data_IF_106559496159
#
_entry.id   IF_106559496159
#
_cell.length_a   1.000
_cell.length_b   1.000
_cell.length_c   1.000
_cell.angle_alpha   90.00
_cell.angle_beta   90.00
_cell.angle_gamma   90.00
#
_symmetry.space_group_name_H-M   'P 1'
#
loop_
_entity.id
_entity.type
_entity.pdbx_description
1 polymer ?
#
# COMPACT_ATOMS: atom_id res chain seq x y z
N UNK A 1 -16.48 21.24 12.91
CA UNK A 1 -15.74 21.78 12.03
C UNK A 1 -16.00 20.33 11.04
N UNK A 2 -16.10 21.20 9.35
CA UNK A 2 -15.96 20.26 8.48
C UNK A 2 -14.85 19.09 8.37
N UNK A 3 -15.33 18.07 8.07
CA UNK A 3 -14.26 16.97 7.78
C UNK A 3 -14.18 16.91 6.58
N UNK A 4 -12.50 17.01 5.98
CA UNK A 4 -12.14 16.66 5.12
C UNK A 4 -11.61 15.58 4.93
N UNK A 5 -11.36 14.81 3.63
CA UNK A 5 -10.52 13.62 3.09
C UNK A 5 -9.42 13.67 3.36
N UNK A 6 -8.22 14.60 3.99
CA UNK A 6 -7.01 14.44 4.08
C UNK A 6 -7.33 14.12 5.80
N UNK A 7 -8.08 14.47 6.43
CA UNK A 7 -8.04 14.51 7.94
C UNK A 7 -8.71 13.03 8.14
N UNK A 8 -9.48 12.71 7.62
CA UNK A 8 -9.75 11.00 7.49
C UNK A 8 -8.62 10.41 7.10
N UNK A 9 -7.92 10.29 6.14
CA UNK A 9 -6.30 9.82 5.77
C UNK A 9 -5.41 10.04 7.04
N UNK A 10 -5.59 10.75 7.79
CA UNK A 10 -4.17 11.13 8.85
C UNK A 10 -4.99 10.63 10.11
N UNK A 11 -6.44 10.20 10.28
CA UNK A 11 -6.75 9.82 11.02
C UNK A 11 -6.85 8.35 11.11
N UNK A 12 -7.21 7.57 10.11
CA UNK A 12 -6.59 6.51 9.43
C UNK A 12 -5.37 5.93 9.90
N UNK A 13 -4.43 6.59 9.32
CA UNK A 13 -3.14 6.38 9.86
C UNK A 13 -3.22 6.14 11.26
N UNK A 14 -2.99 7.34 12.19
CA UNK A 14 -3.50 7.70 13.44
C UNK A 14 -3.98 5.85 14.08
N UNK A 15 -4.65 5.61 13.63
CA UNK A 15 -5.69 4.28 14.06
C UNK A 15 -4.75 3.44 13.47
N UNK A 16 -4.26 2.96 12.32
CA UNK A 16 -3.08 2.13 12.34
C UNK A 16 -2.29 2.04 13.00
N UNK A 17 -1.71 3.30 13.32
CA UNK A 17 -0.51 2.97 14.49
C UNK A 17 -1.07 2.78 15.73
N UNK A 18 -2.21 3.05 16.16
CA UNK A 18 -2.34 2.84 17.26
C UNK A 18 -3.05 1.29 17.89
N UNK A 19 -3.67 0.46 16.69
CA UNK A 19 -3.54 -0.50 16.07
C UNK A 19 -2.13 -1.49 16.47
N UNK A 20 -1.46 -1.52 15.54
CA UNK A 20 0.07 -1.60 15.33
C UNK A 20 0.64 -1.38 16.95
N UNK A 21 0.47 -0.69 17.80
CA UNK A 21 0.95 -0.35 19.55
C UNK A 21 0.11 -0.95 20.28
N UNK A 22 -0.61 -1.54 19.95
CA UNK A 22 -2.21 -2.65 20.88
C UNK A 22 -1.55 -4.07 20.56
N UNK A 23 -1.31 -4.70 19.68
CA UNK A 23 -0.76 -6.00 19.39
C UNK A 23 0.55 -6.08 20.33
N UNK A 24 0.62 -7.32 20.63
CA UNK A 24 1.49 -8.17 21.43
C UNK A 24 1.20 -8.03 23.32
N UNK A 25 0.75 -6.84 23.31
CA UNK A 25 0.56 -5.87 25.06
C UNK A 25 -0.70 -6.97 25.72
N UNK A 26 -1.66 -7.83 25.11
CA UNK A 26 -2.55 -8.37 26.24
C UNK A 26 -3.49 -9.22 24.94
N UNK A 27 -4.25 -9.80 25.91
CA UNK A 27 -5.55 -10.60 25.45
C UNK A 27 -6.43 -10.10 24.72
N UNK A 28 -6.54 -9.14 25.49
CA UNK A 28 -8.17 -7.63 24.91
C UNK A 28 -7.57 -7.01 24.05
N UNK A 29 -6.43 -6.37 23.96
CA UNK A 29 -5.82 -5.96 23.37
C UNK A 29 -5.46 -5.84 22.25
N UNK A 30 -5.02 -7.38 21.50
CA UNK A 30 -5.03 -7.94 20.65
C UNK A 30 -6.67 -7.75 20.11
N UNK A 31 -7.34 -7.82 20.17
CA UNK A 31 -8.80 -8.15 20.13
C UNK A 31 -9.31 -6.58 19.97
N UNK A 32 -9.09 -5.99 20.82
CA UNK A 32 -8.86 -4.18 20.12
C UNK A 32 -8.16 -3.59 19.11
N UNK A 33 -7.01 -4.27 18.96
CA UNK A 33 -6.14 -4.30 17.77
C UNK A 33 -6.53 -4.54 16.00
N UNK A 34 -7.32 -5.57 16.37
CA UNK A 34 -7.82 -6.18 15.58
C UNK A 34 -9.04 -5.70 14.79
N UNK A 35 -9.66 -5.23 15.93
CA UNK A 35 -11.00 -3.64 15.57
C UNK A 35 -10.35 -2.56 14.90
N UNK A 36 -9.34 -2.19 15.35
CA UNK A 36 -8.91 -0.81 15.11
C UNK A 36 -8.28 -1.27 13.34
N UNK A 37 -7.85 -2.00 13.36
CA UNK A 37 -7.56 -3.01 12.20
C UNK A 37 -8.88 -2.81 10.74
N UNK A 38 -9.73 -2.90 11.37
CA UNK A 38 -10.83 -3.28 10.85
C UNK A 38 -11.54 -1.70 10.30
N UNK A 39 -11.48 -1.10 11.38
CA UNK A 39 -11.57 0.81 11.46
C UNK A 39 -10.93 1.26 10.56
N UNK A 40 -9.76 0.84 10.73
CA UNK A 40 -8.86 1.66 8.99
C UNK A 40 -8.92 1.45 8.14
N UNK A 41 -9.63 0.55 7.78
CA UNK A 41 -9.98 0.24 6.32
C UNK A 41 -11.18 0.29 6.20
N UNK A 42 -12.16 0.60 7.26
CA UNK A 42 -13.59 1.01 6.75
C UNK A 42 -13.07 2.81 6.63
N UNK A 43 -12.06 3.77 7.45
CA UNK A 43 -11.74 5.21 7.35
C UNK A 43 -11.53 4.86 5.88
N UNK A 44 -10.69 4.15 5.16
CA UNK A 44 -10.42 4.37 3.65
C UNK A 44 -11.77 4.13 2.96
N UNK A 45 -12.57 3.28 3.09
CA UNK A 45 -13.56 3.34 2.41
C UNK A 45 -14.07 4.67 2.76
N UNK A 46 -14.32 5.36 3.77
CA UNK A 46 -15.40 6.65 4.21
C UNK A 46 -14.35 7.62 3.19
N UNK A 47 -13.19 8.10 3.43
CA UNK A 47 -12.54 8.94 2.76
C UNK A 47 -12.76 9.12 1.38
N UNK A 48 -12.36 8.17 0.62
CA UNK A 48 -12.94 8.17 -1.00
C UNK A 48 -14.61 8.22 -1.20
N UNK A 49 -15.62 7.48 -0.53
CA UNK A 49 -16.54 8.11 -0.19
C UNK A 49 -16.86 9.58 -0.30
N UNK A 50 -16.24 10.26 0.75
CA UNK A 50 -16.61 11.70 0.77
C UNK A 50 -16.29 12.53 -0.36
N UNK A 51 -14.72 12.07 -1.19
CA UNK A 51 -14.30 12.92 -1.67
C UNK A 51 -14.93 12.71 -2.83
N UNK A 52 -15.46 11.94 -3.23
CA UNK A 52 -16.18 11.71 -4.45
C UNK A 52 -18.08 12.49 -4.38
N UNK A 53 -18.15 12.44 -3.43
CA UNK A 53 -19.68 13.09 -2.82
C UNK A 53 -19.36 14.05 -3.52
N UNK A 54 -18.51 14.87 -2.16
CA UNK A 54 -18.40 16.17 -1.95
C UNK A 54 -17.59 17.07 -3.19
N UNK A 55 -17.28 16.22 -4.16
CA UNK A 55 -16.36 16.50 -5.22
C UNK A 55 -15.04 17.31 -5.10
N UNK A 56 -14.62 17.07 -3.68
CA UNK A 56 -13.52 16.91 -3.00
C UNK A 56 -12.09 16.40 -3.36
N UNK A 57 -12.16 16.19 -4.71
CA UNK A 57 -10.82 15.44 -5.06
C UNK A 57 -9.50 16.33 -5.45
N UNK A 58 -8.65 16.46 -4.78
CA UNK A 58 -7.33 17.34 -4.99
C UNK A 58 -6.03 16.81 -5.11
N UNK A 59 -5.34 17.20 -6.33
CA UNK A 59 -4.21 16.40 -6.63
C UNK A 59 -2.93 16.03 -5.41
N UNK A 60 -3.24 16.87 -4.22
CA UNK A 60 -2.73 16.84 -3.04
C UNK A 60 -3.03 16.04 -2.25
N UNK A 61 -3.99 15.87 -2.17
CA UNK A 61 -5.16 14.98 -1.57
C UNK A 61 -5.11 13.63 -1.88
N UNK A 62 -5.08 13.55 -3.20
CA UNK A 62 -4.55 11.81 -3.51
C UNK A 62 -2.84 11.64 -3.30
N UNK A 63 -2.46 12.31 -3.12
CA UNK A 63 -0.90 12.02 -2.64
C UNK A 63 -0.72 11.86 -1.18
N UNK A 64 -1.54 12.59 -0.37
CA UNK A 64 -1.45 12.09 0.74
C UNK A 64 -2.10 10.48 1.10
N UNK A 65 -3.21 10.70 0.47
CA UNK A 65 -3.79 8.95 0.54
C UNK A 65 -3.00 8.05 0.10
N UNK A 66 -2.23 7.82 -1.08
CA UNK A 66 -0.92 7.37 -1.31
C UNK A 66 -0.22 7.20 -0.31
N UNK A 67 0.34 8.29 0.03
CA UNK A 67 1.27 8.18 1.33
C UNK A 67 0.60 7.83 2.27
N UNK A 68 -0.77 7.41 3.38
CA UNK A 68 -1.16 7.37 4.00
C UNK A 68 -1.35 5.34 4.01
N UNK A 69 -1.63 4.81 2.77
CA UNK A 69 -1.82 3.32 2.26
C UNK A 69 -0.21 2.80 2.15
N UNK A 70 0.82 3.62 2.32
CA UNK A 70 2.37 3.27 2.12
C UNK A 70 2.77 3.12 3.53
N UNK A 71 1.97 3.89 4.14
CA UNK A 71 2.85 3.86 5.70
C UNK A 71 2.18 3.12 6.99
N UNK A 72 0.39 2.45 6.33
CA UNK A 72 -0.27 1.47 7.05
C UNK A 72 0.51 0.54 6.22
N UNK A 73 0.13 -0.25 4.76
CA UNK A 73 1.09 -1.06 4.56
C UNK A 73 2.11 -1.55 5.27
N UNK A 74 3.10 -0.91 5.10
CA UNK A 74 4.43 -0.74 5.37
C UNK A 74 4.41 -1.14 7.20
N UNK A 75 3.50 -0.39 7.80
CA UNK A 75 3.46 -0.51 9.63
C UNK A 75 3.28 -2.04 10.01
N UNK A 76 2.10 -1.98 9.50
CA UNK A 76 1.50 -3.47 9.34
C UNK A 76 2.61 -4.65 9.15
N UNK A 77 3.12 -4.77 7.69
CA UNK A 77 4.01 -6.03 7.92
C UNK A 77 5.29 -5.86 8.53
N UNK A 78 5.74 -4.92 8.75
CA UNK A 78 6.96 -4.68 9.46
C UNK A 78 6.59 -5.01 10.95
N UNK A 79 5.34 -5.08 11.67
CA UNK A 79 5.32 -5.25 12.89
C UNK A 79 4.94 -6.80 12.62
N UNK A 80 4.06 -7.62 11.54
CA UNK A 80 3.91 -9.16 11.63
C UNK A 80 5.59 -9.42 11.75
N UNK A 81 6.37 -9.01 11.00
CA UNK A 81 7.66 -9.53 10.28
C UNK A 81 8.50 -9.76 11.38
N UNK A 82 8.48 -8.48 12.86
CA UNK A 82 9.32 -8.56 13.69
C UNK A 82 8.65 -9.52 14.98
N UNK A 83 7.43 -9.65 14.85
CA UNK A 83 6.91 -10.49 15.47
C UNK A 83 7.32 -12.34 15.14
N UNK A 84 7.44 -12.41 13.89
CA UNK A 84 8.22 -13.94 13.49
C UNK A 84 6.78 -14.70 12.61
N UNK A 85 5.51 -13.81 12.18
CA UNK A 85 4.64 -14.09 11.85
C UNK A 85 4.50 -14.55 10.52
N UNK A 86 5.66 -13.26 9.72
CA UNK A 86 5.92 -13.72 8.07
C UNK A 86 7.40 -13.15 7.95
N UNK A 87 7.73 -13.31 6.69
CA UNK A 87 9.28 -12.97 5.90
C UNK A 87 9.61 -11.84 6.34
N UNK A 88 10.66 -11.32 6.79
CA UNK A 88 11.24 -10.17 6.82
C UNK A 88 11.49 -9.36 5.25
N UNK A 89 11.59 -10.32 4.58
CA UNK A 89 11.45 -9.75 2.63
C UNK A 89 10.35 -9.16 2.47
N UNK A 90 9.29 -9.72 3.24
CA UNK A 90 8.02 -9.06 2.63
C UNK A 90 7.66 -7.42 2.64
N UNK A 91 7.71 -6.80 4.01
CA UNK A 91 7.78 -5.39 3.95
C UNK A 91 8.89 -4.80 3.21
N UNK A 92 10.08 -5.43 3.16
CA UNK A 92 11.19 -4.80 2.50
C UNK A 92 10.35 -4.95 0.76
N UNK A 93 10.15 -5.79 0.39
CA UNK A 93 9.38 -6.10 -0.79
C UNK A 93 8.54 -4.87 -1.44
N UNK A 94 7.42 -4.57 -0.40
CA UNK A 94 6.72 -3.61 -0.67
C UNK A 94 6.82 -2.43 -0.86
N UNK A 95 7.66 -1.68 0.56
CA UNK A 95 8.34 -0.53 0.39
C UNK A 95 9.20 -0.20 -0.63
N UNK A 96 10.57 -1.22 -1.01
CA UNK A 96 11.49 -1.08 -2.64
C UNK A 96 10.24 -1.12 -3.61
N UNK A 97 9.08 -1.82 -3.96
CA UNK A 97 8.47 -2.01 -4.78
C UNK A 97 7.88 -0.31 -4.84
N UNK A 98 7.43 -0.31 -3.95
CA UNK A 98 6.24 0.65 -3.48
C UNK A 98 7.03 2.44 -3.87
N UNK A 99 8.20 2.42 -3.43
CA UNK A 99 9.22 3.12 -3.89
C UNK A 99 9.70 3.61 -5.25
N UNK A 100 10.31 2.64 -5.97
CA UNK A 100 10.44 2.58 -6.94
C UNK A 100 9.20 2.88 -7.72
N UNK A 101 7.79 2.35 -8.11
CA UNK A 101 6.42 2.72 -8.53
C UNK A 101 6.09 4.39 -8.23
N UNK A 102 6.33 4.98 -6.67
CA UNK A 102 5.99 6.37 -6.80
C UNK A 102 7.29 6.94 -7.18
N UNK A 103 8.96 6.79 -7.67
CA UNK A 103 9.86 7.63 -8.08
C UNK A 103 9.28 7.48 -9.67
N UNK A 104 8.72 6.88 -10.15
CA UNK A 104 8.63 6.58 -11.69
C UNK A 104 7.92 7.50 -11.93
N UNK A 105 6.40 7.28 -11.16
CA UNK A 105 5.42 8.23 -10.90
C UNK A 105 5.50 9.81 -11.25
N UNK A 106 6.78 9.90 -10.40
CA UNK A 106 7.17 11.36 -9.82
C UNK A 106 7.87 11.74 -11.33
N UNK A 107 8.71 11.14 -11.59
CA UNK A 107 9.32 11.38 -12.97
C UNK A 107 8.37 11.73 -14.31
N UNK A 108 7.37 11.09 -14.35
CA UNK A 108 6.24 10.87 -15.29
C UNK A 108 5.15 12.39 -15.24
N UNK A 109 4.99 12.81 -14.09
CA UNK A 109 4.32 14.24 -13.30
C UNK A 109 5.21 15.08 -14.13
N UNK A 110 6.72 15.08 -13.89
CA UNK A 110 7.47 15.88 -14.42
C UNK A 110 7.27 16.23 -15.56
N UNK A 111 7.79 15.09 -16.20
CA UNK A 111 7.02 14.97 -17.78
C UNK A 111 5.98 15.13 -18.48
N UNK A 112 5.46 15.82 -17.54
CA UNK A 112 3.96 16.09 -18.27
C UNK A 112 2.66 15.38 -18.12
N UNK A 113 2.90 14.00 -17.88
CA UNK A 113 2.08 12.78 -17.94
C UNK A 113 1.29 12.84 -16.34
N UNK A 114 0.28 12.75 -16.27
CA UNK A 114 -0.69 12.56 -15.26
C UNK A 114 -0.65 11.26 -14.43
N UNK A 115 -1.12 11.03 -13.75
CA UNK A 115 -1.71 9.24 -13.10
C UNK A 115 -2.76 9.48 -13.88
N UNK A 116 -3.83 9.51 -14.62
CA UNK A 116 -5.10 9.37 -14.53
C UNK A 116 -5.32 10.27 -15.61
N UNK A 117 -5.86 9.49 -16.72
CA UNK A 117 -7.28 10.50 -17.88
C UNK A 117 -6.25 10.23 -18.56
N UNK A 118 -6.21 10.82 -20.12
CA UNK A 118 -5.16 10.80 -21.82
C UNK A 118 -4.38 11.06 -21.33
N UNK A 119 -3.66 11.82 -20.23
CA UNK A 119 -2.11 11.95 -20.35
C UNK A 119 -1.52 10.74 -19.16
N UNK A 120 -2.05 9.94 -19.08
CA UNK A 120 -2.08 8.97 -18.00
C UNK A 120 -0.88 7.80 -18.44
N UNK A 121 0.08 8.44 -17.48
CA UNK A 121 1.93 7.29 -17.24
C UNK A 121 1.36 6.23 -17.97
N UNK A 122 0.66 5.57 -17.81
CA UNK A 122 0.42 4.09 -18.56
C UNK A 122 -0.36 4.36 -19.52
N UNK A 123 0.27 4.01 -20.71
CA UNK A 123 -0.46 3.82 -22.18
C UNK A 123 -0.94 2.48 -22.64
N UNK A 124 -0.21 1.53 -21.91
CA UNK A 124 -0.62 -0.11 -22.04
C UNK A 124 -1.75 -0.13 -22.41
N UNK A 125 -2.85 -0.72 -23.00
CA UNK A 125 -3.93 -1.63 -22.43
C UNK A 125 -3.97 -2.42 -21.13
N UNK A 126 -2.99 -3.43 -21.10
CA UNK A 126 -3.02 -5.05 -19.87
C UNK A 126 -1.89 -3.78 -18.82
N UNK A 127 -1.23 -2.76 -18.72
CA UNK A 127 -0.83 -2.25 -17.57
C UNK A 127 -1.93 -1.33 -17.10
N UNK A 128 -2.76 -0.93 -17.72
CA UNK A 128 -4.36 0.23 -17.58
C UNK A 128 -5.24 -0.60 -16.93
N UNK A 129 -5.31 -2.00 -17.43
CA UNK A 129 -6.08 -2.96 -16.68
C UNK A 129 -5.53 -3.92 -15.10
N UNK A 130 -4.02 -4.02 -15.41
CA UNK A 130 -3.45 -4.21 -14.25
C UNK A 130 -3.45 -3.67 -12.60
N UNK A 131 -3.45 -2.16 -13.37
CA UNK A 131 -2.68 -1.48 -12.66
C UNK A 131 -3.83 -0.42 -11.98
N UNK A 132 -4.38 0.10 -13.51
CA UNK A 132 -5.69 1.35 -12.99
C UNK A 132 -7.21 0.72 -12.97
N UNK A 133 -7.53 -0.60 -13.00
CA UNK A 133 -8.61 -0.70 -13.18
C UNK A 133 -9.28 -0.66 -12.00
N UNK A 134 -10.25 -0.38 -11.50
CA UNK A 134 -11.19 -0.41 -10.44
C UNK A 134 -11.00 -1.66 -9.38
N UNK A 135 -11.69 -3.06 -10.23
CA UNK A 135 -11.62 -4.10 -9.79
C UNK A 135 -9.98 -4.77 -9.62
N UNK A 136 -8.99 -4.15 -10.15
CA UNK A 136 -7.66 -4.76 -9.35
C UNK A 136 -6.88 -4.37 -8.35
N UNK A 137 -7.50 -2.64 -8.51
CA UNK A 137 -7.00 -2.12 -7.50
C UNK A 137 -8.00 -2.54 -6.18
N UNK A 138 -9.33 -2.52 -6.17
CA UNK A 138 -10.15 -3.48 -4.75
C UNK A 138 -9.70 -4.58 -4.49
N UNK A 139 -9.22 -5.48 -5.55
CA UNK A 139 -8.71 -6.88 -5.67
C UNK A 139 -7.71 -6.84 -4.42
N UNK A 140 -6.65 -6.25 -4.68
CA UNK A 140 -4.88 -5.79 -3.64
C UNK A 140 -5.33 -5.42 -2.45
N UNK A 141 -6.66 -4.26 -2.78
CA UNK A 141 -6.78 -3.61 -0.93
C UNK A 141 -7.47 -4.64 0.14
N UNK A 142 -8.24 -5.89 -0.44
CA UNK A 142 -9.25 -6.50 -0.31
C UNK A 142 -8.12 -7.50 -0.17
N UNK A 143 -6.96 -7.87 -0.29
CA UNK A 143 -6.08 -9.43 -0.17
C UNK A 143 -5.20 -8.58 0.84
N UNK A 144 -4.80 -7.37 0.88
CA UNK A 144 -4.19 -6.56 2.07
C UNK A 144 -4.84 -6.54 3.47
N UNK A 145 -5.99 -6.32 3.10
CA UNK A 145 -7.43 -6.35 4.44
C UNK A 145 -7.32 -7.63 5.40
N UNK A 146 -7.25 -8.67 3.66
CA UNK A 146 -7.52 -10.14 4.66
C UNK A 146 -6.82 -10.71 4.93
N UNK A 147 -5.29 -10.35 4.82
CA UNK A 147 -3.79 -10.11 5.35
C UNK A 147 -3.93 -9.61 6.83
N UNK A 148 -4.31 -8.42 7.24
CA UNK A 148 -4.20 -7.94 7.81
C UNK A 148 -4.84 -8.60 9.00
N UNK A 149 -6.61 -8.24 8.76
CA UNK A 149 -7.27 -9.04 9.52
C UNK A 149 -6.95 -10.20 10.14
N UNK A 150 -6.24 -11.20 9.39
CA UNK A 150 -6.17 -13.24 8.89
C UNK A 150 -4.93 -12.92 10.35
N UNK A 151 -3.96 -12.52 9.93
CA UNK A 151 -2.78 -12.41 11.00
C UNK A 151 -2.90 -11.65 12.11
N UNK A 152 -3.70 -10.77 12.18
CA UNK A 152 -4.08 -10.03 13.57
C UNK A 152 -5.02 -11.44 14.72
N UNK A 153 -5.84 -11.90 13.87
CA UNK A 153 -6.81 -12.70 14.70
C UNK A 153 -5.83 -13.93 15.02
N UNK A 154 -4.75 -14.59 14.20
CA UNK A 154 -3.65 -15.37 14.61
C UNK A 154 -2.93 -14.81 15.56
N UNK A 155 -2.51 -13.85 15.69
CA UNK A 155 -2.16 -13.23 16.76
C UNK A 155 -2.84 -12.87 18.09
N UNK A 156 -4.04 -12.70 17.89
CA UNK A 156 -4.84 -12.78 19.19
C UNK A 156 -5.67 -14.18 19.60
N UNK A 157 -5.68 -15.16 18.77
CA UNK A 157 -5.96 -16.48 19.28
C UNK A 157 -4.11 -16.86 19.68
N UNK A 158 -3.34 -16.57 19.33
CA UNK A 158 -2.21 -17.32 19.82
C UNK A 158 -1.75 -16.93 20.74
N UNK A 159 -2.07 -15.82 21.69
CA UNK A 159 -1.98 -14.72 22.43
C UNK A 159 -2.98 -14.85 23.41
N UNK A 160 -3.81 -15.13 23.25
CA UNK A 160 -4.93 -14.85 24.45
C UNK A 160 -5.63 -15.62 24.56
N UNK A 161 -6.92 -15.13 25.25
CA UNK A 161 -7.51 -16.40 26.61
C UNK A 161 -8.16 -17.31 25.73
N UNK A 162 -8.41 -17.61 24.64
CA UNK A 162 -8.96 -18.40 23.14
C UNK A 162 -7.81 -19.75 23.63
N UNK A 163 -6.39 -19.30 23.33
CA UNK A 163 -5.25 -20.69 24.14
C UNK A 163 -5.51 -21.51 24.84
N UNK A 164 -7.01 -21.62 26.01
CA UNK A 164 -7.18 -22.24 26.75
C UNK A 164 -7.70 -23.23 26.08
N UNK A 165 -8.38 -23.39 25.28
CA UNK A 165 -9.33 -24.08 24.28
C UNK A 165 -8.73 -25.74 23.74
N UNK A 166 -8.00 -26.28 24.60
CA UNK A 166 -7.73 -27.28 23.95
C UNK A 166 -7.45 -28.07 22.70
N UNK A 167 -6.68 -29.30 22.55
CA UNK A 167 -6.38 -30.13 21.37
C UNK A 167 -6.95 -29.67 20.07
N UNK A 168 -8.37 -29.51 19.92
CA UNK A 168 -8.62 -29.38 18.40
C UNK A 168 -8.21 -27.55 18.15
N UNK A 169 -7.92 -27.18 19.12
CA UNK A 169 -7.18 -25.98 18.60
C UNK A 169 -5.86 -25.58 17.30
N UNK A 170 -4.96 -27.02 18.11
CA UNK A 170 -3.73 -26.50 16.97
C UNK A 170 -3.68 -27.31 15.76
N UNK A 171 -4.59 -27.93 15.12
CA UNK A 171 -4.78 -28.14 13.78
C UNK A 171 -5.49 -27.07 12.74
N UNK A 172 -6.16 -26.29 13.74
CA UNK A 172 -6.58 -25.56 13.50
C UNK A 172 -6.07 -24.02 13.37
N UNK A 173 -5.29 -24.07 13.80
CA UNK A 173 -4.13 -22.45 14.22
C UNK A 173 -3.14 -23.01 13.14
N UNK A 174 -2.52 -24.12 12.75
CA UNK A 174 -1.93 -24.40 11.85
C UNK A 174 -2.54 -24.31 10.48
N UNK A 175 -3.56 -24.70 10.37
CA UNK A 175 -4.58 -24.15 8.96
C UNK A 175 -4.76 -23.06 8.61
N UNK A 176 -5.33 -21.99 9.96
CA UNK A 176 -5.13 -20.67 9.45
C UNK A 176 -3.64 -19.66 9.62
N UNK A 177 -2.59 -20.51 10.10
CA UNK A 177 -1.21 -19.93 9.73
C UNK A 177 -0.75 -19.94 8.50
N UNK A 178 -1.30 -21.60 8.08
CA UNK A 178 -0.76 -22.15 6.20
C UNK A 178 -1.58 -21.04 5.40
N UNK A 179 -2.98 -20.99 5.58
CA UNK A 179 -3.70 -19.69 4.87
C UNK A 179 -3.34 -18.40 4.81
N UNK A 180 -2.53 -17.77 6.42
CA UNK A 180 -2.76 -16.57 6.29
C UNK A 180 -1.23 -16.44 5.51
N UNK A 181 0.00 -17.45 5.47
CA UNK A 181 1.06 -17.70 4.75
C UNK A 181 1.00 -17.58 3.13
N UNK A 182 0.12 -18.02 3.03
CA UNK A 182 -0.13 -18.07 1.05
C UNK A 182 -0.96 -17.08 0.99
N UNK A 183 -1.77 -16.35 1.91
CA UNK A 183 -2.22 -15.17 1.31
C UNK A 183 -1.40 -14.13 1.52
N UNK A 184 -0.37 -14.14 2.39
CA UNK A 184 -0.06 -12.92 2.53
C UNK A 184 1.12 -13.37 0.92
N UNK A 185 2.04 -14.19 0.46
CA UNK A 185 2.39 -14.54 -0.19
C UNK A 185 2.30 -14.41 -1.39
N UNK A 186 0.84 -14.92 -1.80
CA UNK A 186 0.40 -14.31 -2.96
C UNK A 186 -0.65 -12.95 -3.36
N UNK A 187 -0.55 -12.17 -2.18
CA UNK A 187 -0.25 -10.44 -2.06
C UNK A 187 0.48 -10.04 -2.54
N UNK A 188 1.99 -10.44 -2.76
CA UNK A 188 3.13 -10.23 -2.20
C UNK A 188 3.77 -10.36 -3.97
N UNK A 189 2.93 -11.60 -4.64
CA UNK A 189 3.16 -12.45 -6.05
C UNK A 189 2.09 -11.14 -6.88
N UNK A 190 1.08 -10.84 -6.53
CA UNK A 190 0.14 -10.07 -7.11
C UNK A 190 0.83 -8.18 -6.61
N UNK A 191 1.30 -8.02 -5.95
CA UNK A 191 1.73 -6.76 -5.89
C UNK A 191 3.03 -6.22 -6.32
N UNK A 192 4.09 -7.70 -7.19
CA UNK A 192 5.17 -7.39 -7.89
C UNK A 192 4.30 -7.95 -9.31
N UNK A 193 3.71 -8.35 -9.70
CA UNK A 193 2.98 -8.47 -10.73
C UNK A 193 2.67 -7.32 -11.23
N UNK A 194 1.44 -6.19 -10.31
CA UNK A 194 1.16 -5.02 -10.65
C UNK A 194 2.36 -3.78 -11.01
N UNK A 195 3.29 -4.73 -10.47
CA UNK A 195 4.83 -3.10 -10.15
C UNK A 195 4.79 -3.15 -11.60
N UNK A 196 4.89 -4.51 -12.35
CA UNK A 196 5.73 -4.75 -13.75
C UNK A 196 5.56 -3.75 -14.92
N UNK A 197 4.44 -3.30 -15.07
CA UNK A 197 3.85 -1.90 -16.20
C UNK A 197 4.30 -1.34 -15.98
N UNK A 198 4.69 -0.56 -14.79
CA UNK A 198 4.56 0.88 -13.93
C UNK A 198 6.56 1.00 -14.45
N UNK A 199 7.40 -0.50 -14.15
CA UNK A 199 8.61 -0.61 -14.62
C UNK A 199 8.81 -0.59 -15.99
N UNK A 200 8.35 -1.05 -16.33
CA UNK A 200 8.38 -1.13 -18.02
C UNK A 200 8.38 0.40 -18.66
N UNK A 201 7.08 0.45 -18.45
CA UNK A 201 6.39 1.90 -19.32
C UNK A 201 6.81 3.29 -18.28
N UNK A 202 7.40 3.24 -17.17
CA UNK A 202 7.78 4.24 -15.96
C UNK A 202 9.95 4.09 -16.68
N UNK A 203 10.50 2.92 -17.15
CA UNK A 203 11.56 3.58 -17.14
C UNK A 203 11.75 4.40 -18.55
N UNK A 204 11.14 4.55 -19.42
CA UNK A 204 11.45 5.24 -20.69
C UNK A 204 11.74 6.43 -19.96
N UNK A 205 10.97 7.32 -19.45
CA UNK A 205 10.63 8.75 -18.43
C UNK A 205 12.72 8.86 -17.88
N UNK A 206 12.78 7.51 -17.19
CA UNK A 206 13.67 7.73 -16.34
C UNK A 206 15.01 7.75 -17.41
N UNK A 207 15.18 7.18 -18.16
CA UNK A 207 16.26 7.22 -19.38
C UNK A 207 16.44 8.12 -20.42
N UNK A 208 14.68 8.99 -20.50
CA UNK A 208 14.79 10.30 -20.85
C UNK A 208 15.72 11.72 -20.12
N UNK A 209 15.31 11.38 -18.67
CA UNK A 209 15.79 11.92 -18.26
C UNK A 209 17.76 12.38 -17.81
N UNK A 210 17.79 11.04 -18.33
CA UNK A 210 19.44 10.84 -17.95
C UNK A 210 20.15 11.17 -19.23
N UNK A 211 19.66 11.76 -20.88
CA UNK A 211 19.78 12.36 -21.75
C UNK A 211 20.48 13.70 -21.30
N UNK A 212 21.68 14.30 -21.75
CA UNK A 212 21.66 15.73 -21.17
C UNK A 212 21.02 16.73 -21.61
N UNK A 213 20.55 17.20 -21.44
CA UNK A 213 19.66 18.63 -21.39
C UNK A 213 20.51 19.09 -22.97
N UNK A 214 19.76 19.55 -24.31
CA UNK A 214 20.21 19.64 -25.41
C UNK A 214 21.06 21.30 -24.85
N UNK A 215 22.65 20.98 -25.17
CA UNK A 215 23.41 22.37 -25.03
C UNK A 215 22.58 23.67 -25.35
N UNK A 216 22.28 24.75 -24.30
CA UNK A 216 21.91 25.83 -24.97
C UNK A 216 22.95 26.69 -26.22
N UNK A 217 22.67 27.45 -26.45
CA UNK A 217 22.94 28.53 -27.57
C UNK A 217 24.26 28.74 -27.37
N UNK A 218 24.35 29.42 -25.97
CA UNK A 218 25.16 30.17 -25.62
C UNK A 218 26.38 28.86 -25.48
N UNK A 219 25.99 27.94 -24.74
CA UNK A 219 27.00 26.88 -24.39
C UNK A 219 27.37 26.19 -25.86
N UNK A 220 26.82 26.16 -26.86
CA UNK A 220 27.61 25.96 -28.64
C UNK A 220 28.26 26.89 -28.82
N UNK A 221 27.75 28.43 -28.34
CA UNK A 221 28.87 29.46 -29.00
C UNK A 221 30.31 29.15 -28.42
N UNK A 222 30.42 28.92 -26.93
CA UNK A 222 31.76 29.04 -26.16
C UNK A 222 32.29 27.62 -26.79
N UNK A 223 31.90 26.76 -27.22
CA UNK A 223 32.86 25.69 -27.73
C UNK A 223 33.37 25.94 -28.86
N UNK A 224 32.98 26.51 -29.81
CA UNK A 224 32.97 26.93 -31.27
C UNK A 224 33.81 27.94 -31.18
N UNK A 225 34.19 28.78 -30.14
CA UNK A 225 35.60 29.85 -29.99
C UNK A 225 36.32 29.48 -29.87
#
# INVERSE_FOLDING_TARGET
>A
MRWTPNKITLLRVAVGFAAVSLFGRAAWANLAAVALTVAAIALDALDGHIARRENLATPLGAQIDILGDRMIENVYFTYFAAVGMVSLWLPVLFFARGAVTDFLRGLAMKAGRSGWGAHAMLQSPWGRALVASRWSRGLYAGMKCLCFCYLGLELALARGPVALAGPLTADFHAAIRSGALVLTWATAAFCLVRGIPVLIEGWSYFAGNLKPAPRTELQRRELNA
#
